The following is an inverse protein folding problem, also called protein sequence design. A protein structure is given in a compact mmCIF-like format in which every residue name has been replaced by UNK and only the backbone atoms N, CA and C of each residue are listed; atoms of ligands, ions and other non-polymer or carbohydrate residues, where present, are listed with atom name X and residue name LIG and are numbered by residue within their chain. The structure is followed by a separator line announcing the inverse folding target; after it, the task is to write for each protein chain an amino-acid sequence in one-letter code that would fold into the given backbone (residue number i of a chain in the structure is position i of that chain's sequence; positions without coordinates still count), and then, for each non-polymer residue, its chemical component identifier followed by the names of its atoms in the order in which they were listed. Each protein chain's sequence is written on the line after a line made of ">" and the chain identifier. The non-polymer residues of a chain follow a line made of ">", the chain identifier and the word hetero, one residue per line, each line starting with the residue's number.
data_IF_028923948145
#
_entry.id   IF_028923948145
#
_cell.length_a   1.000
_cell.length_b   1.000
_cell.length_c   1.000
_cell.angle_alpha   90.00
_cell.angle_beta   90.00
_cell.angle_gamma   90.00
#
_symmetry.space_group_name_H-M   'P 1'
#
loop_
_entity.id
_entity.type
_entity.pdbx_description
1 polymer ?
#
# COMPACT_ATOMS: atom_id res chain seq x y z
N UNK A 1 -5.33 13.54 4.44
CA UNK A 1 -3.32 13.84 3.69
C UNK A 1 -3.83 13.21 2.34
N UNK A 2 -3.53 13.90 1.02
CA UNK A 2 -3.35 13.65 -0.32
C UNK A 2 -1.90 12.39 -0.27
N UNK A 3 -1.59 11.95 -1.71
CA UNK A 3 -0.59 11.14 -1.50
C UNK A 3 0.23 12.30 -2.37
N UNK A 4 1.34 12.88 -2.48
CA UNK A 4 1.48 14.12 -2.95
C UNK A 4 2.87 13.67 -3.91
N UNK A 5 2.88 13.69 -4.82
CA UNK A 5 3.64 13.87 -6.10
C UNK A 5 3.94 14.43 -6.80
N UNK A 6 4.58 15.14 -7.55
CA UNK A 6 4.50 15.86 -8.62
C UNK A 6 4.64 14.72 -10.13
N UNK A 7 4.75 13.91 -10.13
CA UNK A 7 4.83 13.01 -10.97
C UNK A 7 4.46 11.57 -10.22
N UNK A 8 4.12 10.73 -11.25
CA UNK A 8 3.37 9.35 -10.60
C UNK A 8 4.69 8.63 -10.09
N UNK A 9 5.78 8.82 -10.22
CA UNK A 9 6.77 8.07 -9.76
C UNK A 9 6.92 8.56 -7.71
N UNK A 10 6.77 10.04 -7.88
CA UNK A 10 6.97 10.06 -6.52
C UNK A 10 5.63 10.20 -6.00
N UNK A 11 4.73 9.54 -6.65
CA UNK A 11 3.73 9.47 -5.59
C UNK A 11 3.37 8.04 -5.32
N UNK A 12 3.95 6.81 -6.22
CA UNK A 12 4.02 5.71 -5.71
C UNK A 12 5.96 5.68 -4.55
N UNK A 13 6.41 6.55 -4.73
CA UNK A 13 7.23 6.76 -3.03
C UNK A 13 6.94 6.82 -2.33
N UNK A 14 5.77 7.96 -2.33
CA UNK A 14 5.51 8.41 -1.15
C UNK A 14 4.39 6.92 -0.77
N UNK A 15 3.36 6.96 -1.35
CA UNK A 15 2.86 5.45 -1.55
C UNK A 15 3.49 4.35 -0.58
N UNK A 16 4.77 4.13 -1.09
CA UNK A 16 5.41 2.96 -0.26
C UNK A 16 6.12 3.55 0.97
N UNK A 17 6.52 4.35 1.17
CA UNK A 17 7.19 5.27 2.45
C UNK A 17 6.02 5.02 3.94
N UNK A 18 4.33 5.19 2.88
CA UNK A 18 3.30 5.48 4.22
C UNK A 18 3.15 3.84 4.06
N UNK A 19 2.91 3.20 3.04
CA UNK A 19 2.73 1.67 3.60
C UNK A 19 3.63 0.72 4.68
N UNK A 20 5.09 1.54 4.52
CA UNK A 20 5.87 1.25 5.14
C UNK A 20 5.62 1.38 6.76
N UNK A 21 5.27 2.27 6.95
CA UNK A 21 5.63 3.09 8.35
C UNK A 21 4.48 2.78 8.69
N UNK A 22 2.89 2.81 8.30
CA UNK A 22 1.52 1.95 8.76
C UNK A 22 2.10 0.38 9.39
N UNK A 23 2.57 0.03 8.17
CA UNK A 23 3.23 -1.91 8.49
C UNK A 23 4.64 -1.55 10.03
N UNK A 24 4.94 -0.79 9.68
CA UNK A 24 6.02 -1.12 11.44
C UNK A 24 5.28 -0.53 12.57
N UNK A 25 4.64 0.70 12.26
CA UNK A 25 3.56 0.90 13.78
C UNK A 25 2.66 0.08 13.99
N UNK A 26 2.23 -1.34 12.97
CA UNK A 26 0.99 -1.97 13.45
C UNK A 26 1.96 -3.61 13.57
N UNK A 27 3.40 -3.67 13.46
CA UNK A 27 4.01 -4.32 13.53
C UNK A 27 4.09 -6.15 12.39
N UNK A 28 4.06 -5.19 11.58
CA UNK A 28 4.11 -6.22 10.09
C UNK A 28 5.40 -5.47 9.63
N UNK A 29 5.76 -6.29 8.87
CA UNK A 29 7.41 -6.53 8.18
C UNK A 29 6.95 -6.62 6.77
N UNK A 30 7.18 -5.34 5.86
CA UNK A 30 7.32 -5.53 4.61
C UNK A 30 8.58 -6.50 4.42
N UNK A 31 8.05 -7.24 3.36
CA UNK A 31 9.33 -8.13 2.57
C UNK A 31 9.87 -7.60 1.19
N UNK A 32 8.52 -7.18 0.60
CA UNK A 32 8.64 -6.80 -0.94
C UNK A 32 7.37 -5.51 -0.55
N UNK A 33 7.62 -4.55 -1.61
CA UNK A 33 6.90 -3.21 -2.11
C UNK A 33 7.27 -3.22 -3.54
N UNK A 34 5.93 -3.41 -4.41
CA UNK A 34 6.60 -3.14 -5.84
C UNK A 34 5.52 -2.26 -6.57
N UNK A 35 5.71 -1.18 -7.06
CA UNK A 35 4.76 -0.57 -7.75
C UNK A 35 4.25 -1.19 -9.21
N UNK A 36 2.55 -1.36 -9.37
CA UNK A 36 2.23 -2.30 -10.54
C UNK A 36 2.24 -1.00 -11.46
N UNK A 37 3.40 -1.35 -12.50
CA UNK A 37 2.27 -0.23 -13.50
C UNK A 37 0.92 -0.57 -14.42
N UNK A 38 -0.14 0.62 -14.34
CA UNK A 38 -1.22 0.48 -14.42
C UNK A 38 -1.06 0.71 -16.01
N UNK A 39 -1.93 0.19 -17.13
CA UNK A 39 -1.80 -0.44 -18.10
C UNK A 39 -3.12 0.81 -18.70
N UNK A 40 -3.90 1.89 -17.59
CA UNK A 40 -4.82 2.70 -17.76
C UNK A 40 -4.52 3.78 -17.52
N UNK A 41 -4.87 4.65 -18.96
CA UNK A 41 -4.48 6.11 -19.05
C UNK A 41 -4.08 6.80 -17.90
N UNK A 42 -2.73 7.64 -18.08
CA UNK A 42 -2.41 8.81 -17.42
C UNK A 42 -3.57 9.39 -16.75
N UNK A 43 -3.68 9.01 -15.05
CA UNK A 43 -4.68 9.84 -14.48
C UNK A 43 -5.36 8.99 -13.53
N UNK A 44 -5.67 7.85 -13.39
CA UNK A 44 -6.66 7.10 -12.42
C UNK A 44 -5.88 6.68 -11.36
N UNK A 45 -5.24 5.82 -10.65
CA UNK A 45 -4.84 4.71 -9.93
C UNK A 45 -3.19 4.32 -9.74
N UNK A 46 -2.58 4.77 -8.57
CA UNK A 46 -1.42 4.41 -8.40
C UNK A 46 -1.17 2.51 -7.40
N UNK A 47 -0.80 1.68 -8.32
CA UNK A 47 -1.17 0.55 -8.02
C UNK A 47 0.52 -0.29 -7.27
N UNK A 48 0.09 -0.84 -6.20
CA UNK A 48 1.77 -1.49 -5.52
C UNK A 48 1.25 -2.44 -4.98
N UNK A 49 2.28 -4.00 -5.56
CA UNK A 49 1.99 -5.19 -4.75
C UNK A 49 2.88 -5.33 -3.58
N UNK A 50 2.55 -5.22 -2.20
CA UNK A 50 3.14 -5.95 -0.81
C UNK A 50 3.10 -7.32 -0.70
N UNK A 51 4.26 -7.85 -0.05
CA UNK A 51 3.97 -8.67 0.75
C UNK A 51 4.65 -8.21 1.74
N UNK A 52 3.96 -9.19 3.04
CA UNK A 52 4.36 -8.78 4.31
C UNK A 52 4.28 -10.19 5.41
N UNK A 53 4.28 -9.61 6.62
CA UNK A 53 4.64 -10.86 7.48
C UNK A 53 4.47 -10.48 8.87
N UNK A 54 4.17 -10.80 9.37
CA UNK A 54 3.42 -10.40 10.77
C UNK A 54 2.31 -11.55 11.60
N UNK A 55 1.80 -11.36 12.23
CA UNK A 55 0.41 -12.24 12.96
C UNK A 55 -0.81 -11.80 12.63
N UNK A 56 -2.16 -11.85 13.18
CA UNK A 56 -3.06 -11.56 12.74
C UNK A 56 -3.82 -10.00 13.40
N UNK A 57 -3.11 -10.35 14.61
CA UNK A 57 -3.26 -8.82 15.62
C UNK A 57 -2.33 -7.94 14.78
N UNK A 58 -1.48 -7.86 14.55
CA UNK A 58 -0.90 -7.11 13.63
C UNK A 58 -1.46 -6.62 12.16
N UNK A 59 -1.82 -7.67 11.47
CA UNK A 59 -2.62 -7.32 9.85
C UNK A 59 -3.73 -6.59 10.35
N UNK A 60 -4.68 -7.01 11.52
CA UNK A 60 -5.58 -6.32 11.65
C UNK A 60 -5.52 -4.64 11.83
N UNK A 61 -4.31 -4.45 12.28
CA UNK A 61 -3.76 -3.23 12.64
C UNK A 61 -3.21 -2.50 11.75
N UNK A 62 -2.51 -2.96 10.97
CA UNK A 62 -2.39 -2.48 9.87
C UNK A 62 -3.09 -1.71 8.91
N UNK A 63 -4.46 -2.85 8.72
CA UNK A 63 -5.56 -2.63 7.41
C UNK A 63 -6.36 -1.82 8.17
N UNK A 64 -6.69 -1.45 9.75
CA UNK A 64 -7.19 -0.61 10.28
C UNK A 64 -6.71 0.89 10.07
N UNK A 65 -5.26 0.95 10.38
CA UNK A 65 -4.31 1.78 9.98
C UNK A 65 -4.64 2.40 8.82
N UNK A 66 -4.64 1.60 7.32
CA UNK A 66 -4.58 2.05 6.55
C UNK A 66 -6.41 2.73 5.79
N UNK A 67 -6.97 2.35 6.41
CA UNK A 67 -8.55 2.92 6.29
C UNK A 67 -8.73 3.77 6.75
N UNK A 68 -8.44 4.24 8.08
CA UNK A 68 -8.52 5.00 9.05
C UNK A 68 -7.66 6.58 8.74
N UNK A 69 -6.09 5.98 7.99
CA UNK A 69 -5.28 7.12 8.34
C UNK A 69 -4.99 7.29 6.60
N UNK A 70 -5.64 6.59 5.96
CA UNK A 70 -5.21 7.08 4.75
C UNK A 70 -6.47 6.60 3.73
N UNK A 71 -7.78 7.59 3.67
CA UNK A 71 -9.38 7.53 3.04
C UNK A 71 -8.70 7.30 1.71
N UNK A 72 -7.83 7.11 1.09
CA UNK A 72 -7.86 7.33 -0.79
C UNK A 72 -6.95 6.29 -0.98
N UNK A 73 -6.64 5.22 -0.04
CA UNK A 73 -5.95 4.16 -0.30
C UNK A 73 -6.97 2.80 0.42
N UNK A 74 -6.61 1.90 -1.26
CA UNK A 74 -7.89 0.34 -0.89
C UNK A 74 -6.90 -0.47 -0.94
N UNK A 75 -7.76 -1.85 0.06
CA UNK A 75 -7.01 -2.96 -0.45
C UNK A 75 -7.91 -3.90 -1.90
N UNK A 76 -7.45 -3.82 -2.77
CA UNK A 76 -8.06 -4.49 -3.93
C UNK A 76 -8.01 -5.77 -3.63
N UNK A 77 -6.68 -6.46 -3.56
CA UNK A 77 -6.74 -7.88 -3.26
C UNK A 77 -5.72 -8.52 -1.64
N UNK A 78 -6.04 -9.18 -1.41
CA UNK A 78 -5.32 -9.74 -0.22
C UNK A 78 -5.06 -11.26 -0.26
N UNK A 79 -4.02 -11.84 -0.28
CA UNK A 79 -4.32 -13.03 0.17
C UNK A 79 -3.06 -13.52 1.52
N UNK A 80 -3.83 -14.10 2.13
CA UNK A 80 -3.25 -14.50 3.39
C UNK A 80 -3.04 -16.00 3.25
N UNK A 81 -1.71 -16.11 3.84
CA UNK A 81 -1.06 -17.63 4.40
C UNK A 81 -0.71 -17.89 5.55
N UNK A 82 -1.44 -18.65 6.39
CA UNK A 82 -0.41 -19.07 7.68
C UNK A 82 0.65 -19.41 7.26
N UNK A 83 1.83 -19.17 8.37
CA UNK A 83 3.27 -19.59 8.16
C UNK A 83 3.48 -20.82 9.78
N UNK A 84 4.68 -20.62 9.57
CA UNK A 84 4.64 -21.80 11.00
C UNK A 84 4.94 -20.44 12.20
N UNK A 85 4.40 -21.41 13.82
CA UNK A 85 4.74 -20.34 14.59
C UNK A 85 3.10 -19.54 14.96
N UNK A 86 2.12 -19.31 14.22
CA UNK A 86 0.71 -18.79 14.41
C UNK A 86 1.33 -17.42 13.54
N UNK A 87 2.27 -17.45 12.50
CA UNK A 87 2.78 -16.54 11.66
C UNK A 87 1.79 -16.01 10.63
N UNK A 88 1.86 -14.94 9.79
CA UNK A 88 0.71 -14.88 8.49
C UNK A 88 1.94 -14.39 7.63
N UNK A 89 1.97 -14.72 6.53
CA UNK A 89 2.35 -14.38 5.50
C UNK A 89 1.30 -14.32 4.54
N UNK A 90 1.13 -12.45 4.16
CA UNK A 90 -0.37 -11.66 3.25
C UNK A 90 0.65 -10.62 2.47
N UNK A 91 -0.10 -11.08 0.70
CA UNK A 91 -0.16 -10.28 0.01
C UNK A 91 -1.12 -9.55 -0.38
N UNK A 92 -0.83 -8.37 -0.45
CA UNK A 92 -1.71 -7.22 -1.02
C UNK A 92 -1.36 -6.81 -2.23
N UNK A 93 -2.67 -6.45 -3.07
CA UNK A 93 -2.49 -5.11 -3.80
C UNK A 93 -3.32 -4.21 -3.44
N UNK A 94 -2.37 -2.82 -3.59
CA UNK A 94 -2.90 -1.53 -2.65
C UNK A 94 -2.90 -1.03 -3.36
N UNK A 95 -4.20 -0.06 -3.86
CA UNK A 95 -4.72 1.36 -5.00
C UNK A 95 -4.69 2.63 -4.41
N UNK A 96 -4.72 3.24 -4.69
CA UNK A 96 -4.69 4.73 -4.03
C UNK A 96 -4.94 5.73 -5.34
N UNK A 97 -6.28 6.32 -4.99
CA UNK A 97 -6.94 7.19 -5.85
C UNK A 97 -6.45 8.69 -5.50
N UNK A 98 -6.21 9.46 -6.62
CA UNK A 98 -5.93 10.67 -6.74
C UNK A 98 -5.93 11.32 -7.75
N UNK A 99 -5.99 12.39 -8.09
CA UNK A 99 -6.01 13.45 -9.25
C UNK A 99 -4.81 14.30 -8.94
N UNK A 100 -3.54 13.63 -10.09
CA UNK A 100 -2.46 14.12 -10.24
C UNK A 100 -2.70 14.73 -11.20
N UNK A 101 -2.89 16.35 -11.30
CA UNK A 101 -2.32 17.04 -12.75
C UNK A 101 -0.59 16.70 -13.08
N UNK A 102 -0.54 16.49 -13.62
CA UNK A 102 0.93 16.02 -14.54
C UNK A 102 0.79 17.64 -14.49
N UNK A 103 1.99 18.16 -13.98
CA UNK A 103 2.71 19.55 -14.36
C UNK A 103 3.17 19.73 -15.57
N UNK A 104 1.75 20.53 -16.45
CA UNK A 104 2.17 20.66 -17.45
C UNK A 104 3.68 21.57 -17.54
N UNK A 105 4.49 20.73 -18.79
CA UNK A 105 5.93 21.63 -18.64
C UNK A 105 5.38 22.95 -19.27
#
# INVERSE_FOLDING_TARGET
>A
MFVTGATPGLGLAELQRRIGEVAAQSGMKVARAQPLVSDQEAGSALRMDVEMTGNIGALRGFLLALETGLPVIFVREARIAAAPEGSLVVALQIESHGTWKAAAK
#
